data_IF_297381231300
#
_entry.id   IF_297381231300
#
_cell.length_a   1.000
_cell.length_b   1.000
_cell.length_c   1.000
_cell.angle_alpha   90.00
_cell.angle_beta   90.00
_cell.angle_gamma   90.00
#
_symmetry.space_group_name_H-M   'P 1'
#
loop_
_entity.id
_entity.type
_entity.pdbx_description
1 polymer ?
#
# COMPACT_ATOMS: atom_id res chain seq x y z
N UNK A 1 7.03 11.07 6.09
CA UNK A 1 5.83 10.63 6.05
C UNK A 1 5.06 9.67 5.30
N UNK A 2 5.51 10.20 3.80
CA UNK A 2 4.79 9.25 2.91
C UNK A 2 5.45 7.90 2.86
N UNK A 3 6.88 7.32 2.94
CA UNK A 3 7.27 6.51 3.16
C UNK A 3 6.89 5.47 4.09
N UNK A 4 6.48 6.13 5.39
CA UNK A 4 6.17 5.51 6.23
C UNK A 4 5.00 4.71 6.09
N UNK A 5 3.60 5.89 5.68
CA UNK A 5 2.37 5.48 5.21
C UNK A 5 2.12 4.82 4.19
N UNK A 6 3.51 4.75 3.17
CA UNK A 6 3.76 3.34 1.87
C UNK A 6 4.10 2.30 2.50
N UNK A 7 4.54 2.26 3.23
CA UNK A 7 4.88 0.62 4.10
C UNK A 7 3.75 0.14 4.93
N UNK A 8 2.94 1.68 5.69
CA UNK A 8 1.91 0.59 6.49
C UNK A 8 0.70 -0.04 5.46
N UNK A 9 0.71 0.66 4.27
CA UNK A 9 -0.37 0.23 3.48
C UNK A 9 -0.36 -1.20 3.20
N UNK A 10 1.39 -1.06 2.33
CA UNK A 10 2.09 -2.69 1.86
C UNK A 10 1.23 -3.68 3.13
N UNK A 11 2.01 -3.62 4.60
CA UNK A 11 2.22 -4.34 5.30
C UNK A 11 0.19 -4.78 5.32
N UNK A 12 -0.49 -3.48 5.73
CA UNK A 12 -1.54 -4.13 5.90
C UNK A 12 -2.76 -4.72 5.20
N UNK A 13 -2.51 -4.12 3.71
CA UNK A 13 -2.90 -5.28 2.44
C UNK A 13 -2.33 -6.36 2.52
N UNK A 14 -1.01 -6.57 2.96
CA UNK A 14 -0.71 -8.20 2.96
C UNK A 14 -0.81 -8.99 3.77
N UNK A 15 -1.44 -8.55 4.94
CA UNK A 15 -1.87 -9.45 5.88
C UNK A 15 -3.34 -9.17 5.93
N UNK A 16 -3.74 -8.65 5.22
CA UNK A 16 -5.35 -8.94 4.66
C UNK A 16 -5.68 -10.07 3.58
N UNK A 17 -4.76 -10.38 2.64
CA UNK A 17 -4.44 -11.62 1.91
C UNK A 17 -4.81 -12.70 2.48
N UNK A 18 -3.83 -12.97 3.89
CA UNK A 18 -3.85 -14.01 4.62
C UNK A 18 -4.92 -14.24 5.78
N UNK A 19 -5.68 -12.98 6.59
CA UNK A 19 -6.68 -12.68 7.60
C UNK A 19 -7.98 -12.70 6.91
N UNK A 20 -8.47 -12.00 5.50
CA UNK A 20 -9.61 -11.83 5.54
C UNK A 20 -10.02 -13.17 4.70
N UNK A 21 -11.55 -13.45 4.62
CA UNK A 21 -11.95 -14.45 3.80
C UNK A 21 -11.50 -14.44 2.52
N UNK A 22 -11.30 -15.75 2.02
CA UNK A 22 -10.80 -15.70 0.74
C UNK A 22 -11.86 -16.01 -0.73
N UNK A 23 -12.64 -15.02 -0.65
CA UNK A 23 -13.76 -14.34 -1.28
C UNK A 23 -13.18 -13.30 -2.38
N UNK A 24 -13.54 -13.19 -3.59
CA UNK A 24 -13.05 -12.01 -4.55
C UNK A 24 -12.93 -10.73 -3.96
N UNK A 25 -13.75 -10.48 -3.42
CA UNK A 25 -14.01 -8.99 -2.83
C UNK A 25 -12.91 -8.70 -1.94
N UNK A 26 -12.76 -9.80 -0.80
CA UNK A 26 -11.18 -9.13 0.05
C UNK A 26 -10.02 -9.27 -0.96
N UNK A 27 -9.57 -10.24 -1.74
CA UNK A 27 -8.68 -10.28 -2.92
C UNK A 27 -8.36 -8.74 -2.78
N UNK A 28 -9.83 -7.99 -3.77
CA UNK A 28 -9.16 -6.88 -4.30
C UNK A 28 -9.21 -5.76 -3.41
N UNK A 29 -10.41 -6.05 -2.26
CA UNK A 29 -9.80 -4.94 -1.33
C UNK A 29 -8.46 -5.03 -0.80
N UNK A 30 -7.68 -6.14 -0.59
CA UNK A 30 -6.50 -6.29 0.07
C UNK A 30 -5.20 -5.94 -1.22
N UNK A 31 -5.49 -6.24 -1.82
CA UNK A 31 -4.37 -6.03 -3.81
C UNK A 31 -4.54 -4.67 -3.70
N UNK A 32 -5.73 -3.73 -3.69
CA UNK A 32 -6.22 -2.25 -3.64
C UNK A 32 -5.43 -1.73 -2.83
N UNK A 33 -5.37 -2.09 -1.11
CA UNK A 33 -4.31 -1.46 -0.26
C UNK A 33 -2.84 -1.54 -0.48
N UNK A 34 -2.48 -2.47 -1.35
CA UNK A 34 -1.07 -2.67 -1.32
C UNK A 34 -0.88 -1.70 -2.45
N UNK A 35 -1.37 -1.76 -3.54
CA UNK A 35 -1.34 -1.18 -4.99
C UNK A 35 -1.34 0.54 -4.45
N UNK A 36 -2.34 1.21 -3.85
CA UNK A 36 -2.58 2.43 -3.20
C UNK A 36 -0.91 2.84 -2.29
N UNK A 37 -0.82 1.85 -1.60
CA UNK A 37 0.72 1.90 -0.84
C UNK A 37 2.01 1.94 -1.85
N UNK A 38 2.37 1.46 -2.44
CA UNK A 38 3.05 1.67 -4.26
C UNK A 38 2.76 2.93 -4.92
N UNK A 39 1.86 3.21 -4.70
CA UNK A 39 1.19 4.68 -5.70
C UNK A 39 1.78 5.56 -4.53
N UNK A 40 1.33 5.75 -3.26
CA UNK A 40 1.57 6.72 -1.89
C UNK A 40 3.51 6.66 -2.24
N UNK A 41 4.13 5.19 -2.24
CA UNK A 41 5.38 5.45 -2.21
C UNK A 41 6.07 6.27 -2.90
N UNK A 42 5.94 6.25 -4.51
CA UNK A 42 6.46 6.39 -5.73
C UNK A 42 5.98 7.75 -5.42
N UNK A 43 5.16 8.27 -5.05
CA UNK A 43 4.62 10.28 -5.23
C UNK A 43 5.24 10.54 -4.02
N UNK A 44 5.62 10.01 -2.50
CA UNK A 44 6.61 10.66 -1.99
C UNK A 44 7.71 10.73 -1.86
N UNK A 45 8.60 8.93 -2.96
CA UNK A 45 9.64 9.62 -3.52
C UNK A 45 9.94 10.39 -4.27
N UNK A 46 8.99 10.67 -5.33
CA UNK A 46 9.47 11.59 -6.41
C UNK A 46 9.32 13.06 -5.38
N UNK A 47 8.35 13.23 -5.11
CA UNK A 47 8.60 14.75 -3.88
C UNK A 47 9.77 14.82 -3.33
N UNK A 48 10.40 13.66 -2.88
CA UNK A 48 12.10 13.89 -2.22
C UNK A 48 12.91 14.29 -2.70
N UNK A 49 12.81 13.53 -4.33
CA UNK A 49 13.60 14.09 -5.51
C UNK A 49 13.95 15.37 -5.86
N UNK A 50 12.59 16.04 -5.61
CA UNK A 50 12.40 17.31 -6.08
C UNK A 50 12.60 18.64 -5.03
N UNK A 51 13.13 18.19 -3.91
CA UNK A 51 13.80 18.62 -2.53
C UNK A 51 14.80 18.67 -2.68
N UNK A 52 15.76 17.72 -3.10
CA UNK A 52 17.71 17.52 -3.27
C UNK A 52 17.81 18.21 -4.17
#
# INVERSE_FOLDING_TARGET
MFLGLAAVLIVVGTLGTGILPSTPFYQILSGGIIVAGFAVGHTGLRAFEFLE
#
